data_IF_409098280109
#
_entry.id   IF_409098280109
#
_cell.length_a   1.000
_cell.length_b   1.000
_cell.length_c   1.000
_cell.angle_alpha   90.00
_cell.angle_beta   90.00
_cell.angle_gamma   90.00
#
_symmetry.space_group_name_H-M   'P 1'
#
loop_
_entity.id
_entity.type
_entity.pdbx_description
1 polymer ?
#
# COMPACT_ATOMS: atom_id res chain seq x y z
N UNK A 1 8.51 -10.90 5.71
CA UNK A 1 8.40 -10.41 4.10
C UNK A 1 8.31 -12.05 3.73
N UNK A 2 7.16 -12.54 3.27
CA UNK A 2 6.90 -14.08 2.68
C UNK A 2 6.17 -14.92 1.68
N UNK A 3 6.22 -13.16 0.87
CA UNK A 3 6.07 -13.72 -0.24
C UNK A 3 7.24 -13.68 -1.52
N UNK A 4 7.32 -14.88 -1.60
CA UNK A 4 7.78 -15.66 -3.10
C UNK A 4 7.28 -16.03 -4.23
N UNK A 5 7.86 -15.27 -5.30
CA UNK A 5 8.81 -13.71 -5.07
C UNK A 5 8.18 -12.88 -4.72
N UNK A 6 9.25 -11.80 -4.61
CA UNK A 6 8.93 -10.58 -3.82
C UNK A 6 7.93 -10.25 -4.05
N UNK A 7 7.15 -9.36 -3.22
CA UNK A 7 5.95 -8.61 -3.42
C UNK A 7 6.26 -7.31 -3.43
N UNK A 8 5.77 -6.34 -4.79
CA UNK A 8 6.22 -5.04 -4.66
C UNK A 8 5.00 -4.19 -3.76
N UNK A 9 5.15 -3.34 -2.98
CA UNK A 9 3.84 -2.87 -2.06
C UNK A 9 4.17 -1.44 -2.82
N UNK A 10 2.92 -0.84 -2.99
CA UNK A 10 2.58 0.14 -2.95
C UNK A 10 1.60 0.80 -2.10
N UNK A 11 1.49 1.68 -1.54
CA UNK A 11 0.78 2.80 -0.69
C UNK A 11 -0.12 3.81 -1.53
N UNK A 12 -1.44 3.65 -1.54
CA UNK A 12 -2.63 4.91 -1.75
C UNK A 12 -3.29 5.33 -0.95
N UNK A 13 -3.95 6.41 -1.18
CA UNK A 13 -4.88 7.37 -0.37
C UNK A 13 -6.27 6.92 -0.71
N UNK A 14 -7.71 6.39 -0.40
CA UNK A 14 -8.23 6.07 -0.56
C UNK A 14 -9.26 7.10 -1.68
N UNK A 15 -9.10 8.29 -1.37
CA UNK A 15 -9.48 9.33 -2.73
C UNK A 15 -8.54 9.29 -3.25
N UNK A 16 -7.65 8.53 -3.95
CA UNK A 16 -6.53 8.83 -5.07
C UNK A 16 -6.57 7.47 -5.57
N UNK A 17 -6.06 7.64 -7.18
CA UNK A 17 -5.70 6.14 -8.02
C UNK A 17 -4.58 6.30 -8.02
N UNK A 18 -3.19 7.08 -7.67
CA UNK A 18 -1.54 7.09 -7.80
C UNK A 18 -1.19 6.67 -6.61
N UNK A 19 -0.30 6.01 -6.55
CA UNK A 19 0.46 5.23 -5.60
C UNK A 19 0.65 6.94 -4.73
N UNK A 20 0.80 6.87 -3.72
CA UNK A 20 1.33 8.04 -2.52
C UNK A 20 2.90 8.00 -1.86
N UNK A 21 3.30 6.30 -2.38
CA UNK A 21 4.44 5.55 -2.09
C UNK A 21 4.84 4.18 -2.26
N UNK A 22 5.78 3.80 -1.94
CA UNK A 22 6.29 2.23 -1.97
C UNK A 22 7.31 1.34 -0.74
N UNK A 23 7.06 0.94 -0.74
CA UNK A 23 7.55 -0.37 0.24
C UNK A 23 6.72 -0.30 1.12
N UNK A 24 7.76 -1.39 2.20
CA UNK A 24 6.74 -1.88 3.38
C UNK A 24 6.65 -0.60 4.52
N UNK A 25 7.08 0.10 4.68
CA UNK A 25 6.70 1.35 5.65
C UNK A 25 7.03 2.39 4.93
N UNK A 26 5.86 3.18 4.93
CA UNK A 26 5.00 4.72 4.35
C UNK A 26 4.63 5.37 5.69
N UNK A 27 5.62 7.14 5.00
CA UNK A 27 5.46 8.11 5.86
C UNK A 27 4.27 8.84 5.31
N UNK A 28 2.98 9.01 5.61
CA UNK A 28 1.65 9.57 5.50
C UNK A 28 2.18 11.03 5.82
N UNK A 29 2.16 12.09 4.94
CA UNK A 29 2.69 13.77 4.84
C UNK A 29 0.95 14.49 5.39
N UNK A 30 0.14 13.77 4.95
CA UNK A 30 -1.18 13.94 5.22
C UNK A 30 -2.08 13.21 5.73
N UNK A 31 -3.05 13.91 6.44
CA UNK A 31 -4.41 13.26 7.29
C UNK A 31 -5.29 12.29 5.78
N UNK A 32 -5.88 11.27 6.05
CA UNK A 32 -6.74 10.51 5.17
C UNK A 32 -6.73 9.20 5.52
N UNK A 33 -7.28 8.38 4.48
CA UNK A 33 -7.53 7.08 4.55
C UNK A 33 -6.36 6.04 3.60
N UNK A 34 -6.05 5.52 4.36
CA UNK A 34 -4.43 4.89 3.39
C UNK A 34 -4.25 3.44 3.25
N UNK A 35 -4.18 2.85 2.12
CA UNK A 35 -4.08 1.21 2.16
C UNK A 35 -2.77 1.05 1.88
N UNK A 36 -2.21 -0.81 1.65
CA UNK A 36 -1.30 -0.98 0.87
C UNK A 36 -2.20 -1.69 0.05
N UNK A 37 -1.47 -2.23 -1.31
CA UNK A 37 -1.37 -2.95 -2.06
C UNK A 37 -0.12 -3.90 -2.36
N UNK A 38 0.35 -5.02 -2.02
CA UNK A 38 0.65 -5.72 -2.78
C UNK A 38 0.86 -6.76 -3.62
N UNK A 39 1.74 -6.61 -4.80
CA UNK A 39 1.57 -7.26 -6.02
C UNK A 39 2.84 -7.98 -6.34
N UNK A 40 2.23 -9.23 -6.75
CA UNK A 40 3.68 -10.29 -7.12
C UNK A 40 2.81 -10.98 -8.11
N UNK A 41 3.79 -11.98 -8.81
CA UNK A 41 3.15 -13.27 -9.85
C UNK A 41 1.93 -13.72 -9.83
N UNK A 42 1.97 -14.02 -8.44
CA UNK A 42 0.36 -14.80 -7.93
C UNK A 42 -1.20 -13.80 -8.02
N UNK A 43 -0.56 -12.84 -7.87
CA UNK A 43 -1.66 -11.61 -7.80
C UNK A 43 -1.38 -10.82 -6.80
N UNK A 44 -2.43 -9.80 -6.74
CA UNK A 44 -2.37 -8.65 -5.56
C UNK A 44 -3.34 -8.92 -4.83
N UNK A 45 -2.72 -8.24 -3.13
CA UNK A 45 -3.70 -8.13 -2.28
C UNK A 45 -3.49 -6.79 -1.41
N UNK A 46 -4.43 -6.40 -1.48
CA UNK A 46 -5.02 -5.26 -0.41
C UNK A 46 -4.66 -5.28 1.15
N UNK A 47 -3.88 -4.37 1.43
CA UNK A 47 -4.19 -4.49 3.43
C UNK A 47 -5.88 -3.78 3.67
N UNK A 48 -6.42 -3.68 4.78
CA UNK A 48 -7.33 -2.74 5.19
C UNK A 48 -6.99 -1.33 5.17
N UNK A 49 -7.59 -0.27 5.17
CA UNK A 49 -7.35 1.25 5.21
C UNK A 49 -7.18 1.58 6.80
N UNK A 50 -5.84 2.06 6.80
CA UNK A 50 -6.05 2.63 7.60
C UNK A 50 -5.83 4.31 7.84
N UNK A 51 -6.71 4.91 9.20
CA UNK A 51 -7.06 6.26 9.35
C UNK A 51 -5.77 6.81 9.76
N UNK A 52 -5.17 8.13 8.94
CA UNK A 52 -4.24 8.80 9.50
C UNK A 52 -5.08 10.11 10.07
N UNK A 53 -4.89 10.67 11.36
CA UNK A 53 -5.11 11.83 11.55
C UNK A 53 -3.99 12.81 11.80
#
# INVERSE_FOLDING_TARGET
SDSNPPAEVNWFKENQTSAVGSGQSFSALQSGRFYCEAHNQHGSQRSDAVTVT
#
